data_IF_407248725054
#
_entry.id   IF_407248725054
#
_cell.length_a   1.000
_cell.length_b   1.000
_cell.length_c   1.000
_cell.angle_alpha   90.00
_cell.angle_beta   90.00
_cell.angle_gamma   90.00
#
_symmetry.space_group_name_H-M   'P 1'
#
loop_
_entity.id
_entity.type
_entity.pdbx_description
1 polymer ?
#
# COMPACT_ATOMS: atom_id res chain seq x y z
N UNK A 1 25.24 -11.91 46.99
CA UNK A 1 25.01 -10.90 45.87
C UNK A 1 24.06 -11.37 44.97
N UNK A 2 23.00 -11.52 45.08
CA UNK A 2 22.22 -12.29 44.27
C UNK A 2 21.47 -11.60 43.24
N UNK A 3 21.73 -12.15 41.95
CA UNK A 3 21.06 -11.28 40.99
C UNK A 3 19.56 -11.95 40.65
N UNK A 4 18.28 -11.05 41.15
CA UNK A 4 16.99 -11.24 40.85
C UNK A 4 17.21 -11.43 39.31
N UNK A 5 17.07 -12.34 38.43
CA UNK A 5 16.26 -12.77 37.18
C UNK A 5 14.53 -12.53 36.93
N UNK A 6 14.41 -11.02 36.75
CA UNK A 6 13.33 -10.88 36.77
C UNK A 6 12.37 -11.74 35.31
N UNK A 7 11.99 -12.86 35.40
CA UNK A 7 11.26 -13.69 34.60
C UNK A 7 10.36 -12.76 33.51
N UNK A 8 10.51 -11.96 32.71
CA UNK A 8 9.59 -11.62 31.61
C UNK A 8 8.87 -12.59 31.04
N UNK A 9 7.86 -13.00 31.24
CA UNK A 9 6.95 -13.55 30.42
C UNK A 9 6.49 -13.29 29.51
N UNK A 10 7.82 -13.58 28.34
CA UNK A 10 7.46 -13.54 26.71
C UNK A 10 6.52 -14.39 26.28
N UNK A 11 5.21 -13.57 26.13
CA UNK A 11 4.24 -14.39 25.35
C UNK A 11 4.98 -14.47 23.48
N UNK A 12 5.15 -15.87 23.61
CA UNK A 12 5.58 -15.97 22.51
C UNK A 12 4.30 -15.81 20.85
N UNK A 13 4.30 -14.90 20.37
CA UNK A 13 3.81 -14.55 18.88
C UNK A 13 3.89 -15.43 17.87
N UNK A 14 3.16 -16.32 17.39
CA UNK A 14 3.38 -17.52 16.33
C UNK A 14 2.58 -16.94 15.10
N UNK A 15 3.67 -16.30 13.79
CA UNK A 15 3.35 -16.06 13.02
C UNK A 15 3.08 -17.68 11.85
N UNK A 16 2.19 -17.67 11.43
CA UNK A 16 1.69 -19.34 10.87
C UNK A 16 1.29 -18.80 9.27
N UNK A 17 2.52 -19.21 8.49
CA UNK A 17 2.45 -19.31 6.90
C UNK A 17 1.24 -20.34 6.78
N UNK A 18 -0.01 -19.90 5.87
CA UNK A 18 -0.61 -20.57 5.44
C UNK A 18 -0.70 -20.03 4.19
N UNK A 19 -0.40 -21.06 2.97
CA UNK A 19 -0.71 -20.80 1.93
C UNK A 19 -2.08 -21.53 1.29
N UNK A 20 -2.27 -20.36 0.96
CA UNK A 20 -3.80 -20.30 0.74
C UNK A 20 -4.25 -19.79 -0.78
N UNK A 21 -4.65 -21.05 -1.27
CA UNK A 21 -4.54 -20.65 -3.33
C UNK A 21 -5.69 -19.98 -4.09
N UNK A 22 -6.46 -19.39 -2.88
CA UNK A 22 -7.33 -18.51 -3.56
C UNK A 22 -7.14 -16.67 -3.71
N UNK A 23 -5.97 -16.40 -3.14
CA UNK A 23 -5.96 -15.33 -3.12
C UNK A 23 -5.58 -14.81 -4.38
N UNK A 24 -6.48 -14.13 -4.88
CA UNK A 24 -6.64 -13.17 -6.09
C UNK A 24 -4.93 -12.46 -5.88
N UNK A 25 -4.37 -12.23 -6.72
CA UNK A 25 -3.02 -11.49 -7.32
C UNK A 25 -3.32 -10.33 -6.69
N UNK A 26 -3.05 -9.42 -6.10
CA UNK A 26 -3.39 -7.59 -6.04
C UNK A 26 -3.00 -7.31 -7.53
N UNK A 27 -4.08 -6.11 -8.40
CA UNK A 27 -3.92 -5.66 -9.20
C UNK A 27 -3.63 -4.45 -8.97
N UNK A 28 -2.55 -3.95 -9.54
CA UNK A 28 -2.11 -2.43 -9.35
C UNK A 28 -3.02 -2.13 -10.93
N UNK A 29 -3.42 -0.31 -10.51
CA UNK A 29 -4.99 -0.27 -11.66
C UNK A 29 -4.44 1.69 -11.78
N UNK A 30 -3.81 1.92 -12.38
CA UNK A 30 -3.69 3.52 -12.53
C UNK A 30 -5.03 4.41 -13.39
N UNK A 31 -5.55 4.90 -12.86
CA UNK A 31 -6.51 6.27 -13.53
C UNK A 31 -5.68 7.91 -13.64
N UNK A 32 -6.30 8.19 -14.87
CA UNK A 32 -5.70 9.63 -15.12
C UNK A 32 -7.18 10.24 -15.16
N UNK A 33 -7.30 11.83 -14.70
CA UNK A 33 -8.21 12.43 -14.44
C UNK A 33 -8.40 13.23 -16.44
N UNK A 34 -7.16 13.27 -16.56
CA UNK A 34 -7.11 14.88 -17.90
C UNK A 34 -6.19 13.82 -18.69
N UNK A 35 -6.36 14.63 -19.57
CA UNK A 35 -5.55 14.12 -20.86
C UNK A 35 -4.04 14.17 -20.50
N UNK A 36 -3.18 15.46 -19.92
CA UNK A 36 -2.23 15.38 -18.99
C UNK A 36 -1.35 13.74 -18.44
N UNK A 37 -2.20 13.23 -17.98
CA UNK A 37 -1.99 12.29 -17.66
C UNK A 37 -1.37 11.16 -18.20
N UNK A 38 -2.18 11.40 -19.55
CA UNK A 38 -1.74 10.36 -20.64
C UNK A 38 -0.26 9.56 -20.68
N UNK A 39 0.57 10.35 -20.93
CA UNK A 39 2.01 10.21 -20.83
C UNK A 39 2.34 9.84 -19.53
N UNK A 40 1.83 9.69 -18.78
CA UNK A 40 2.25 8.93 -17.19
C UNK A 40 1.77 7.34 -17.45
N UNK A 41 0.18 7.60 -17.63
CA UNK A 41 0.00 6.43 -17.70
C UNK A 41 0.48 4.85 -19.04
N UNK A 42 0.65 5.79 -20.53
CA UNK A 42 1.53 4.64 -21.08
C UNK A 42 2.82 4.34 -20.21
N UNK A 43 3.58 5.02 -19.96
CA UNK A 43 5.03 4.38 -19.32
C UNK A 43 4.69 3.78 -18.24
N UNK A 44 4.03 4.35 -17.45
CA UNK A 44 3.61 3.27 -16.40
C UNK A 44 2.94 1.52 -16.99
N UNK A 45 2.41 1.71 -18.11
CA UNK A 45 1.98 0.37 -18.78
C UNK A 45 2.70 0.01 -19.52
N UNK A 46 3.48 0.50 -20.25
CA UNK A 46 4.67 -0.21 -21.07
C UNK A 46 5.73 -0.71 -19.90
N UNK A 47 6.27 0.04 -18.76
CA UNK A 47 7.01 -1.17 -18.25
C UNK A 47 6.55 -1.66 -17.12
N UNK A 48 5.28 -1.91 -17.24
CA UNK A 48 4.32 -3.14 -16.28
C UNK A 48 4.33 -3.10 -14.75
N UNK A 49 4.55 -1.62 -14.64
CA UNK A 49 4.14 -1.06 -13.12
C UNK A 49 2.51 -1.11 -12.86
N UNK A 50 1.93 -1.30 -13.89
CA UNK A 50 0.08 -1.44 -13.69
C UNK A 50 -0.38 -2.39 -14.36
N UNK A 51 -1.52 -2.85 -14.00
CA UNK A 51 -1.95 -4.79 -14.67
C UNK A 51 -2.80 -3.71 -15.70
N UNK A 52 -3.56 -2.48 -15.45
CA UNK A 52 -4.49 -1.93 -16.27
C UNK A 52 -4.81 -0.31 -15.92
N UNK A 53 -4.71 0.45 -17.19
CA UNK A 53 -4.88 1.73 -16.97
C UNK A 53 -5.65 2.24 -17.77
N UNK A 54 -6.76 3.47 -16.89
CA UNK A 54 -8.04 3.99 -17.25
C UNK A 54 -7.90 5.85 -17.14
N UNK A 55 -8.55 6.35 -18.19
CA UNK A 55 -8.76 7.59 -18.03
C UNK A 55 -10.15 7.87 -17.98
N UNK A 56 -10.40 8.76 -17.46
CA UNK A 56 -11.98 9.97 -17.65
C UNK A 56 -12.77 9.75 -18.74
N UNK A 57 -14.09 9.51 -18.74
CA UNK A 57 -15.10 9.51 -19.90
C UNK A 57 -14.65 10.58 -20.90
N UNK A 58 -15.00 11.77 -19.48
CA UNK A 58 -14.85 13.34 -19.88
C UNK A 58 -13.96 14.00 -20.85
N UNK A 59 -12.20 13.49 -20.46
CA UNK A 59 -11.47 13.90 -20.98
C UNK A 59 -10.89 12.74 -22.35
N UNK A 60 -11.75 11.58 -22.56
CA UNK A 60 -11.67 10.31 -23.63
C UNK A 60 -11.71 11.12 -24.43
N UNK A 61 -13.00 11.67 -24.90
CA UNK A 61 -13.70 11.95 -26.19
C UNK A 61 -12.22 13.08 -26.76
N UNK A 62 -11.35 13.81 -26.24
CA UNK A 62 -10.36 14.33 -26.93
C UNK A 62 -9.10 13.42 -26.94
N UNK A 63 -8.93 12.14 -26.62
CA UNK A 63 -7.82 11.26 -27.48
C UNK A 63 -7.96 11.05 -28.72
N UNK A 64 -6.81 12.18 -29.44
CA UNK A 64 -6.85 11.73 -30.93
C UNK A 64 -5.81 9.88 -31.12
N UNK A 65 -4.86 9.52 -30.41
CA UNK A 65 -3.85 8.48 -29.75
C UNK A 65 -4.82 7.24 -29.47
N UNK A 66 -4.80 6.36 -30.49
CA UNK A 66 -4.93 5.19 -29.52
C UNK A 66 -3.51 4.67 -28.59
N UNK A 67 -4.20 4.61 -27.23
CA UNK A 67 -3.09 3.98 -26.16
C UNK A 67 -3.57 2.57 -25.93
N UNK A 68 -2.57 1.70 -25.97
CA UNK A 68 -2.67 0.07 -26.03
C UNK A 68 -3.50 -0.04 -24.96
N UNK A 69 -4.54 -0.58 -24.70
CA UNK A 69 -5.07 -1.08 -22.78
C UNK A 69 -5.58 0.03 -22.38
N UNK A 70 -5.67 1.26 -22.91
CA UNK A 70 -6.41 2.37 -22.38
C UNK A 70 -7.81 1.84 -22.09
N UNK A 71 -8.66 2.86 -20.99
CA UNK A 71 -9.74 1.73 -20.94
C UNK A 71 -10.51 3.19 -20.60
N UNK A 72 -11.76 3.76 -20.88
CA UNK A 72 -12.39 5.05 -20.74
C UNK A 72 -13.40 4.49 -19.64
N UNK A 73 -13.77 5.16 -18.09
CA UNK A 73 -14.31 4.98 -17.67
C UNK A 73 -14.79 6.17 -16.55
N UNK A 74 -16.00 6.40 -16.32
CA UNK A 74 -16.49 7.35 -15.22
C UNK A 74 -15.74 6.99 -13.95
N UNK A 75 -15.42 7.91 -13.36
CA UNK A 75 -14.95 7.12 -11.88
C UNK A 75 -15.06 6.75 -10.82
N UNK A 76 -16.62 7.06 -10.73
CA UNK A 76 -17.24 6.02 -9.39
C UNK A 76 -17.94 4.72 -10.59
N UNK A 77 -17.87 4.58 -11.42
CA UNK A 77 -17.95 3.22 -12.05
C UNK A 77 -16.68 2.28 -12.24
N UNK A 78 -15.32 2.83 -12.55
CA UNK A 78 -13.93 2.43 -12.18
C UNK A 78 -14.44 2.57 -10.50
N UNK A 79 -14.30 3.19 -9.25
CA UNK A 79 -14.05 2.79 -7.92
C UNK A 79 -14.95 1.64 -7.92
N UNK A 80 -16.56 1.47 -8.64
CA UNK A 80 -17.28 0.37 -7.68
C UNK A 80 -16.81 -1.05 -8.10
N UNK A 81 -15.75 -1.17 -9.49
CA UNK A 81 -15.43 -2.33 -10.04
C UNK A 81 -13.99 -2.81 -9.35
N UNK A 82 -13.15 -1.67 -8.82
CA UNK A 82 -11.88 -2.14 -8.25
C UNK A 82 -11.54 -1.62 -7.08
N UNK A 83 -12.96 -0.78 -6.53
CA UNK A 83 -12.37 -0.80 -4.95
C UNK A 83 -12.11 -1.95 -4.09
N UNK A 84 -11.24 -3.03 -4.21
CA UNK A 84 -10.95 -4.25 -3.73
C UNK A 84 -10.02 -4.29 -2.94
N UNK A 85 -9.83 -4.79 -1.32
CA UNK A 85 -9.00 -4.33 -0.43
C UNK A 85 -7.38 -5.25 -0.30
N UNK A 86 -7.14 -5.58 -1.37
CA UNK A 86 -5.78 -6.33 -2.29
C UNK A 86 -5.19 -5.56 -3.22
N UNK A 87 -6.36 -4.54 -4.00
CA UNK A 87 -5.61 -4.14 -4.85
C UNK A 87 -5.07 -2.46 -4.81
N UNK A 88 -3.99 -1.75 -5.23
CA UNK A 88 -3.50 -0.73 -5.44
C UNK A 88 -4.24 0.06 -6.59
N UNK A 89 -4.84 1.19 -6.29
CA UNK A 89 -5.09 1.84 -6.88
C UNK A 89 -4.38 3.55 -6.81
N UNK A 90 -4.01 3.91 -8.44
CA UNK A 90 -2.86 4.57 -8.39
C UNK A 90 -4.00 5.82 -9.15
N UNK A 91 -4.38 7.13 -8.60
CA UNK A 91 -4.78 7.94 -9.49
C UNK A 91 -3.83 9.60 -9.71
N UNK A 92 -3.87 10.20 -10.69
CA UNK A 92 -3.19 11.19 -11.46
C UNK A 92 -3.88 12.05 -11.55
N UNK A 93 -3.98 12.73 -10.48
CA UNK A 93 -4.79 14.22 -10.69
C UNK A 93 -4.65 15.02 -9.10
N UNK A 94 -5.25 15.65 -8.70
CA UNK A 94 -5.33 16.55 -7.33
C UNK A 94 -5.78 15.99 -6.19
N UNK A 95 -4.67 15.90 -5.02
CA UNK A 95 -5.62 15.28 -3.69
C UNK A 95 -6.74 15.61 -3.57
N UNK A 96 -7.28 16.70 -3.57
CA UNK A 96 -8.84 17.21 -3.75
C UNK A 96 -9.58 16.90 -4.61
N UNK A 97 -9.84 16.27 -5.60
CA UNK A 97 -10.01 15.78 -6.62
C UNK A 97 -10.19 14.27 -5.91
N UNK A 98 -9.61 13.48 -5.89
CA UNK A 98 -9.59 12.05 -5.28
C UNK A 98 -10.06 11.87 -4.23
N UNK A 99 -10.00 12.71 -3.38
CA UNK A 99 -10.63 12.38 -1.54
C UNK A 99 -11.72 12.70 -2.08
N UNK A 100 -12.69 13.53 -3.10
CA UNK A 100 -13.92 13.87 -2.93
C UNK A 100 -14.54 12.56 -4.02
N UNK A 101 -13.75 12.14 -4.77
CA UNK A 101 -13.78 10.64 -5.89
C UNK A 101 -14.14 9.62 -4.35
N UNK A 102 -13.40 9.36 -4.07
CA UNK A 102 -12.92 8.20 -3.24
C UNK A 102 -14.04 8.40 -1.91
N UNK A 103 -14.36 9.54 -1.20
CA UNK A 103 -14.89 9.20 0.10
C UNK A 103 -16.51 8.72 -0.28
N UNK A 104 -17.06 8.46 -0.48
CA UNK A 104 -18.62 7.48 -0.74
C UNK A 104 -18.01 6.38 -0.42
N UNK A 105 -17.11 5.51 -0.87
CA UNK A 105 -16.43 4.12 -1.11
C UNK A 105 -15.78 3.71 0.28
N UNK A 106 -14.45 5.06 1.10
CA UNK A 106 -14.07 4.27 2.00
C UNK A 106 -14.92 3.74 3.31
N UNK A 107 -14.53 2.81 3.70
CA UNK A 107 -15.30 2.16 4.88
C UNK A 107 -14.06 1.71 6.06
N UNK A 108 -12.74 0.67 5.30
CA UNK A 108 -12.06 0.62 6.86
C UNK A 108 -11.22 0.20 6.44
N UNK A 109 -9.44 0.44 7.37
CA UNK A 109 -8.17 0.14 7.00
C UNK A 109 -8.37 -1.18 6.19
N UNK A 110 -9.12 -2.37 6.71
CA UNK A 110 -9.05 -3.65 6.73
C UNK A 110 -9.57 -4.12 5.12
N UNK A 111 -10.69 -3.59 4.92
CA UNK A 111 -11.25 -3.29 3.70
C UNK A 111 -10.86 -2.43 2.10
N UNK A 112 -10.35 -1.45 2.76
CA UNK A 112 -10.12 -0.60 1.54
C UNK A 112 -8.68 -0.66 0.83
N UNK A 113 -8.69 -0.32 -0.13
CA UNK A 113 -7.08 -0.75 -0.96
C UNK A 113 -6.24 0.49 -0.47
N UNK A 114 -5.10 0.16 -0.70
CA UNK A 114 -4.14 1.11 -0.96
C UNK A 114 -4.57 2.17 -2.34
N UNK A 115 -4.40 3.42 -1.99
CA UNK A 115 -4.73 4.50 -2.50
C UNK A 115 -3.05 5.66 -2.92
N UNK A 116 -2.80 5.90 -3.97
CA UNK A 116 -0.96 6.75 -4.01
C UNK A 116 -2.24 7.45 -5.29
N UNK A 117 -1.47 8.51 -4.69
CA UNK A 117 -1.95 10.12 -5.66
C UNK A 117 -0.82 10.89 -6.35
N UNK A 118 -0.87 10.76 -7.52
CA UNK A 118 0.44 11.28 -8.47
C UNK A 118 0.15 12.45 -9.13
N UNK A 119 0.94 13.38 -9.23
CA UNK A 119 0.63 14.44 -10.18
C UNK A 119 1.32 14.32 -11.61
N UNK A 120 0.70 14.86 -12.89
CA UNK A 120 1.10 14.09 -14.08
C UNK A 120 2.17 14.38 -14.49
N UNK A 121 2.95 15.16 -14.10
CA UNK A 121 4.92 14.90 -13.89
C UNK A 121 5.39 14.21 -13.32
N UNK A 122 4.82 13.13 -12.31
CA UNK A 122 5.16 12.80 -11.73
C UNK A 122 6.34 13.23 -10.61
N UNK A 123 6.25 14.40 -10.21
CA UNK A 123 7.42 15.05 -9.46
C UNK A 123 7.26 13.79 -7.60
N UNK A 124 5.87 14.41 -7.86
CA UNK A 124 5.45 13.76 -6.50
C UNK A 124 4.57 12.13 -6.43
N UNK A 125 4.70 11.24 -5.43
CA UNK A 125 4.19 10.02 -5.02
C UNK A 125 3.38 10.29 -3.95
N UNK A 126 2.39 10.40 -3.04
CA UNK A 126 1.60 10.44 -2.26
C UNK A 126 0.99 9.13 -1.96
N UNK A 127 1.53 8.85 -0.84
CA UNK A 127 0.21 7.37 -0.20
C UNK A 127 -0.77 8.04 0.22
N UNK A 128 -1.76 8.03 -0.02
CA UNK A 128 -2.92 8.90 0.75
C UNK A 128 -3.90 8.14 1.11
N UNK A 129 -3.96 6.68 1.32
CA UNK A 129 -4.93 5.49 1.98
C UNK A 129 -4.28 4.28 1.96
N UNK A 130 -4.70 3.67 3.19
CA UNK A 130 -3.25 2.18 3.12
C UNK A 130 -2.19 2.60 3.13
N UNK A 131 -1.38 3.35 3.34
CA UNK A 131 0.22 3.76 3.53
C UNK A 131 0.85 2.64 4.51
N UNK A 132 0.46 2.04 5.38
CA UNK A 132 0.95 1.16 6.12
C UNK A 132 0.84 -0.36 5.91
N UNK A 133 -0.65 -0.65 6.49
CA UNK A 133 -1.05 -2.01 6.03
C UNK A 133 -1.51 -2.67 4.62
N UNK A 134 -1.53 -1.71 3.70
CA UNK A 134 -1.77 -2.39 2.22
C UNK A 134 -0.57 -2.47 1.53
N UNK A 135 0.92 -1.83 2.24
CA UNK A 135 2.07 -1.58 1.25
C UNK A 135 2.21 -0.76 0.71
N UNK A 136 1.36 0.54 0.82
CA UNK A 136 1.11 1.96 -0.16
C UNK A 136 2.18 2.64 0.12
N UNK A 137 2.83 2.60 0.95
CA UNK A 137 4.13 3.44 1.89
C UNK A 137 5.21 2.79 1.13
N UNK A 138 5.47 1.55 0.84
CA UNK A 138 6.29 0.57 0.05
C UNK A 138 6.51 0.90 -1.26
N UNK A 139 4.79 0.62 -1.49
CA UNK A 139 5.24 0.86 -3.14
C UNK A 139 5.02 1.99 -3.93
N UNK A 140 4.79 3.46 -2.61
CA UNK A 140 4.94 4.78 -3.56
C UNK A 140 6.49 5.26 -3.45
N UNK A 141 7.18 4.19 -2.32
CA UNK A 141 8.56 4.48 -2.36
C UNK A 141 9.39 3.76 -3.71
N UNK A 142 8.67 2.66 -4.42
CA UNK A 142 9.59 2.08 -5.06
C UNK A 142 9.09 2.99 -6.30
N UNK A 143 7.68 3.13 -6.69
CA UNK A 143 7.58 4.02 -7.79
C UNK A 143 7.68 5.14 -7.82
N UNK A 144 8.16 6.04 -6.85
CA UNK A 144 8.88 7.21 -7.21
C UNK A 144 10.65 6.79 -7.25
N UNK A 145 11.17 5.93 -6.69
CA UNK A 145 12.41 5.97 -7.09
C UNK A 145 12.76 5.30 -8.72
N UNK A 146 11.61 4.22 -8.85
CA UNK A 146 11.46 4.38 -10.29
C UNK A 146 11.06 5.49 -11.98
N UNK A 147 10.11 6.25 -11.12
CA UNK A 147 9.80 7.69 -11.73
C UNK A 147 11.27 8.81 -12.04
N UNK A 148 12.09 8.74 -10.50
CA UNK A 148 12.54 9.61 -10.03
C UNK A 148 11.73 10.86 -9.76
N UNK A 149 10.77 10.77 -8.58
CA UNK A 149 10.17 11.11 -8.03
C UNK A 149 10.04 11.69 -6.91
N UNK A 150 9.46 12.83 -5.94
CA UNK A 150 9.81 12.34 -4.52
C UNK A 150 8.47 11.22 -3.93
N UNK A 151 8.63 10.67 -2.91
CA UNK A 151 7.76 9.85 -2.44
C UNK A 151 7.43 10.72 -0.81
N UNK A 152 6.05 11.38 -0.69
CA UNK A 152 5.48 11.27 0.05
C UNK A 152 5.14 10.96 1.27
N UNK A 153 5.53 10.94 2.83
CA UNK A 153 4.78 10.32 3.78
C UNK A 153 4.41 10.83 4.83
N UNK A 154 3.62 10.72 5.28
CA UNK A 154 2.85 11.41 6.42
C UNK A 154 2.81 10.09 7.85
N UNK A 155 3.21 8.77 7.53
CA UNK A 155 3.18 7.73 8.85
C UNK A 155 4.47 7.75 9.76
N UNK A 156 4.31 7.87 10.97
CA UNK A 156 5.82 8.34 11.79
C UNK A 156 6.79 6.74 11.55
N UNK A 157 5.76 5.45 11.33
CA UNK A 157 6.59 3.98 11.26
C UNK A 157 7.40 4.30 10.04
N UNK A 158 6.87 4.84 8.98
CA UNK A 158 7.70 4.96 7.63
C UNK A 158 9.24 5.63 7.86
N UNK A 159 8.78 6.91 8.29
CA UNK A 159 9.72 8.43 8.32
C UNK A 159 10.72 7.90 9.41
N UNK A 160 10.28 6.99 10.48
CA UNK A 160 11.32 6.95 11.95
C UNK A 160 12.11 5.06 11.50
N UNK A 161 11.58 4.66 10.11
CA UNK A 161 12.22 3.47 9.83
C UNK A 161 12.08 2.26 10.76
N UNK A 162 10.90 2.19 11.46
CA UNK A 162 10.64 1.10 12.47
C UNK A 162 9.55 -0.31 11.45
N UNK A 163 9.92 -1.56 11.92
CA UNK A 163 9.18 -2.85 11.32
C UNK A 163 7.66 -2.08 11.79
N UNK A 164 6.86 -2.31 10.55
CA UNK A 164 5.48 -2.22 10.83
C UNK A 164 4.99 -3.50 11.54
N UNK A 165 4.94 -3.55 12.77
CA UNK A 165 4.17 -4.86 13.60
C UNK A 165 3.02 -5.46 13.63
N UNK A 166 2.24 -4.71 12.67
CA UNK A 166 1.14 -4.55 12.30
C UNK A 166 0.74 -5.42 11.51
N UNK A 167 1.25 -5.12 10.09
CA UNK A 167 1.39 -5.59 9.08
C UNK A 167 2.73 -6.40 8.68
N UNK A 168 3.77 -6.63 9.35
CA UNK A 168 5.19 -7.72 9.35
C UNK A 168 4.61 -8.77 8.82
N UNK A 169 5.10 -9.37 7.73
CA UNK A 169 4.93 -10.59 7.12
C UNK A 169 3.89 -10.77 6.32
N UNK A 170 2.57 -9.73 6.25
CA UNK A 170 1.37 -10.11 5.87
C UNK A 170 1.83 -10.21 4.66
N UNK A 171 2.62 -9.73 3.42
CA UNK A 171 2.97 -9.82 2.27
C UNK A 171 3.49 -11.23 1.75
N UNK A 172 3.82 -11.97 2.92
CA UNK A 172 4.54 -13.53 2.73
C UNK A 172 3.02 -14.18 3.08
N UNK A 173 2.12 -14.08 3.04
CA UNK A 173 0.81 -14.73 3.67
C UNK A 173 1.17 -14.87 5.09
N UNK A 174 1.82 -14.09 5.86
CA UNK A 174 1.73 -15.01 7.25
C UNK A 174 0.68 -14.01 8.01
N UNK A 175 0.14 -14.65 9.03
CA UNK A 175 -1.36 -14.05 9.65
C UNK A 175 -0.77 -13.73 11.02
N UNK A 176 -0.97 -13.12 12.08
CA UNK A 176 -0.51 -12.64 13.60
C UNK A 176 -1.54 -13.48 14.45
N UNK A 177 -0.66 -13.89 15.16
CA UNK A 177 -1.63 -14.94 16.24
C UNK A 177 -1.84 -14.56 17.76
N UNK A 178 -2.37 -14.41 18.37
CA UNK A 178 -2.72 -14.13 19.72
C UNK A 178 -3.95 -13.05 19.48
N UNK A 179 -3.71 -12.31 20.92
CA UNK A 179 -4.98 -11.64 20.77
C UNK A 179 -4.66 -9.94 20.84
N UNK A 180 -5.46 -9.77 20.02
CA UNK A 180 -5.60 -7.88 19.63
C UNK A 180 -4.95 -7.01 20.43
N UNK A 181 -5.71 -6.86 21.66
CA UNK A 181 -4.71 -6.13 22.92
C UNK A 181 -3.57 -6.36 22.96
N UNK A 182 -3.12 -7.14 23.37
CA UNK A 182 -1.37 -7.73 23.10
C UNK A 182 -0.70 -6.84 22.30
N UNK A 183 -1.25 -7.83 20.68
CA UNK A 183 -0.88 -6.71 19.72
C UNK A 183 -0.56 -5.20 19.51
N UNK A 184 -1.82 -4.56 20.30
CA UNK A 184 -1.98 -3.21 20.31
C UNK A 184 -0.85 -2.43 21.19
N UNK A 185 -0.66 -3.45 22.35
CA UNK A 185 -0.07 -2.48 23.52
C UNK A 185 1.39 -2.91 23.07
N UNK A 186 1.86 -4.04 22.28
CA UNK A 186 3.05 -4.17 21.77
C UNK A 186 3.52 -3.04 21.04
N UNK A 187 2.54 -2.74 19.68
CA UNK A 187 2.61 -1.47 18.86
C UNK A 187 2.79 -0.24 19.91
N UNK A 188 2.22 0.21 20.66
CA UNK A 188 2.62 1.10 21.57
C UNK A 188 3.91 1.36 22.09
N UNK A 189 4.02 0.33 22.80
CA UNK A 189 5.37 0.22 23.44
C UNK A 189 6.80 0.26 22.37
N UNK A 190 7.09 -0.35 20.97
CA UNK A 190 7.65 0.11 20.45
C UNK A 190 7.83 1.81 19.46
N UNK A 191 6.51 2.06 19.24
CA UNK A 191 6.44 3.63 19.45
C UNK A 191 6.98 4.40 20.62
N UNK A 192 6.64 3.98 21.74
CA UNK A 192 7.20 4.71 22.89
C UNK A 192 8.61 4.97 22.99
N UNK A 193 9.64 3.35 22.83
CA UNK A 193 10.61 2.87 23.53
C UNK A 193 11.85 2.85 22.09
N UNK A 194 11.46 3.12 21.04
CA UNK A 194 12.01 2.92 19.87
C UNK A 194 12.86 1.75 19.34
N UNK A 195 12.46 0.91 20.27
CA UNK A 195 13.73 -0.10 20.14
C UNK A 195 12.57 -1.17 18.96
N UNK A 196 13.01 -1.87 18.08
CA UNK A 196 12.98 -2.49 17.23
C UNK A 196 13.00 -3.71 17.85
N UNK A 197 12.28 -5.03 18.52
CA UNK A 197 12.08 -6.28 19.31
C UNK A 197 12.09 -7.56 18.16
N UNK A 198 13.36 -7.98 17.63
CA UNK A 198 13.47 -9.35 16.62
C UNK A 198 13.87 -10.32 17.29
N UNK A 199 12.54 -11.36 17.12
CA UNK A 199 12.57 -12.54 17.76
C UNK A 199 13.17 -13.56 16.41
N UNK A 200 14.45 -14.06 16.84
CA UNK A 200 14.21 -15.16 16.22
C UNK A 200 13.69 -16.78 16.70
N UNK A 201 12.91 -17.64 15.89
CA UNK A 201 12.45 -18.58 16.30
C UNK A 201 14.00 -19.94 14.92
N UNK A 202 13.83 -21.12 15.64
CA UNK A 202 15.04 -21.77 15.49
C UNK A 202 14.11 -22.42 14.57
N UNK A 203 14.73 -22.63 13.41
CA UNK A 203 14.54 -22.95 11.82
C UNK A 203 14.10 -21.88 10.77
N UNK A 204 13.88 -20.68 11.19
CA UNK A 204 13.15 -19.88 9.98
C UNK A 204 15.03 -19.26 9.53
N UNK A 205 15.07 -19.53 8.31
CA UNK A 205 16.12 -19.17 7.08
C UNK A 205 15.51 -17.89 6.59
N UNK A 206 14.64 -17.49 7.18
CA UNK A 206 13.61 -16.26 6.36
C UNK A 206 14.63 -14.94 6.04
N UNK A 207 15.59 -14.64 6.44
CA UNK A 207 16.51 -13.55 6.87
C UNK A 207 17.48 -13.44 5.74
N UNK A 208 17.91 -14.79 4.98
CA UNK A 208 18.76 -14.96 4.08
C UNK A 208 18.62 -15.05 2.37
N UNK A 209 17.39 -14.53 2.14
CA UNK A 209 16.86 -14.26 0.92
C UNK A 209 16.57 -12.88 0.71
#
# INVERSE_FOLDING_TARGET
MGFLLKCIKIKLFIFVVLENPLVKTPKIIAFGFSLSSLPLLERLKARKHVDQIFISDSSALSVEKKIEGLVQSKPNDFLKDHWQKNNKLIFIGSIGAVVRIISPFIRSKENDPAILVMDAKAKNVIALLGGHKKGGDVFANELAAYLNAEAIFTSDSFTEKRIPLDCFGEAWGWKRGGDDVDWRKLMIRQSREQKNIVFQSQGSKLWQK
#
